data_IF_140091417662
#
_entry.id   IF_140091417662
#
_cell.length_a   1.000
_cell.length_b   1.000
_cell.length_c   1.000
_cell.angle_alpha   90.00
_cell.angle_beta   90.00
_cell.angle_gamma   90.00
#
_symmetry.space_group_name_H-M   'P 1'
#
loop_
_entity.id
_entity.type
_entity.pdbx_description
1 polymer ?
#
# COMPACT_ATOMS: atom_id res chain seq x y z
N UNK A 1 -23.45 13.01 -12.37
CA UNK A 1 -21.92 12.16 -12.80
C UNK A 1 -22.73 10.77 -13.19
N UNK A 2 -22.52 10.08 -14.10
CA UNK A 2 -22.32 8.39 -13.67
C UNK A 2 -21.14 8.02 -13.54
N UNK A 3 -20.64 7.18 -12.57
CA UNK A 3 -19.46 6.29 -13.10
C UNK A 3 -19.70 4.22 -12.85
N UNK A 4 -18.99 4.25 -14.26
CA UNK A 4 -18.82 2.59 -14.35
C UNK A 4 -17.59 2.29 -13.17
N UNK A 5 -18.28 1.39 -12.12
CA UNK A 5 -16.91 1.27 -11.18
C UNK A 5 -16.47 -0.10 -11.31
N UNK A 6 -15.42 -0.54 -11.64
CA UNK A 6 -15.04 -1.67 -11.30
C UNK A 6 -14.82 -2.44 -10.12
N UNK A 7 -16.03 -3.79 -9.99
CA UNK A 7 -15.81 -4.17 -8.59
C UNK A 7 -14.91 -5.11 -8.57
N UNK A 8 -13.70 -5.29 -8.10
CA UNK A 8 -12.69 -5.97 -7.71
C UNK A 8 -12.61 -6.87 -6.48
N UNK A 9 -13.51 -7.22 -6.23
CA UNK A 9 -13.68 -8.11 -4.64
C UNK A 9 -12.42 -8.46 -4.18
N UNK A 10 -11.55 -9.28 -4.38
CA UNK A 10 -9.71 -9.26 -3.77
C UNK A 10 -8.95 -7.34 -3.14
N UNK A 11 -9.85 -6.35 -3.58
CA UNK A 11 -8.75 -5.28 -3.12
C UNK A 11 -9.53 -4.44 -1.54
N UNK A 12 -8.80 -4.82 -1.05
CA UNK A 12 -9.48 -4.50 0.78
C UNK A 12 -9.75 -3.01 0.86
N UNK A 13 -9.37 -1.68 0.02
CA UNK A 13 -10.97 -0.61 -0.02
C UNK A 13 -11.59 -0.87 -0.45
N UNK A 14 -11.91 -1.51 -1.60
CA UNK A 14 -13.26 -1.70 -2.22
C UNK A 14 -14.32 -0.96 -1.34
N UNK A 15 -14.80 -2.02 -0.61
CA UNK A 15 -15.91 -1.56 0.09
C UNK A 15 -16.45 -0.06 0.74
N UNK A 16 -14.99 0.10 1.56
CA UNK A 16 -15.22 1.66 1.64
C UNK A 16 -15.58 2.32 0.51
N UNK A 17 -14.63 2.24 -0.09
CA UNK A 17 -14.74 3.43 -1.69
C UNK A 17 -15.94 3.53 -2.59
N UNK A 18 -16.92 2.08 -2.55
CA UNK A 18 -18.25 2.22 -2.91
C UNK A 18 -19.27 2.64 -2.01
N UNK A 19 -18.96 2.34 -0.47
CA UNK A 19 -19.98 3.45 0.39
C UNK A 19 -19.52 4.57 0.06
N UNK A 20 -18.45 5.29 0.29
CA UNK A 20 -18.30 6.78 0.12
C UNK A 20 -18.51 7.31 -1.77
N UNK A 21 -18.83 6.31 -2.52
CA UNK A 21 -19.21 6.86 -3.77
C UNK A 21 -20.60 7.00 -3.31
N UNK A 22 -21.35 5.97 -3.41
CA UNK A 22 -22.51 6.19 -2.82
C UNK A 22 -23.40 7.19 -2.04
N UNK A 23 -22.56 7.41 -1.25
CA UNK A 23 -23.06 8.91 -0.74
C UNK A 23 -22.79 10.47 -0.73
N UNK A 24 -21.80 10.24 -2.12
CA UNK A 24 -21.44 11.28 -2.40
C UNK A 24 -22.48 11.89 -2.67
N UNK A 25 -22.46 13.36 -2.38
CA UNK A 25 -23.28 14.09 -2.49
C UNK A 25 -22.75 16.05 -2.94
N UNK A 26 -22.90 16.34 -4.14
CA UNK A 26 -22.32 17.92 -4.79
C UNK A 26 -23.33 18.94 -3.80
N UNK A 27 -22.35 20.26 -4.32
CA UNK A 27 -22.97 21.25 -3.80
C UNK A 27 -24.60 21.50 -3.59
N UNK A 28 -24.64 20.92 -5.05
CA UNK A 28 -26.23 21.36 -5.36
C UNK A 28 -27.43 20.21 -4.82
N UNK A 29 -27.39 19.21 -3.88
CA UNK A 29 -27.73 18.11 -3.93
C UNK A 29 -27.83 16.77 -4.74
N UNK A 30 -26.94 16.75 -5.60
CA UNK A 30 -27.01 15.46 -6.97
C UNK A 30 -26.25 14.65 -6.25
N UNK A 31 -26.20 13.39 -6.23
CA UNK A 31 -25.77 12.08 -6.12
C UNK A 31 -25.22 11.65 -7.34
N UNK A 32 -23.87 10.47 -7.00
CA UNK A 32 -23.30 10.11 -8.32
C UNK A 32 -24.57 8.88 -8.95
N UNK A 33 -24.37 8.39 -10.03
CA UNK A 33 -25.20 7.23 -10.71
C UNK A 33 -23.79 6.08 -10.34
N UNK A 34 -23.54 5.25 -9.93
CA UNK A 34 -23.14 4.21 -9.70
C UNK A 34 -23.20 3.13 -10.48
N UNK A 35 -22.70 2.64 -11.39
CA UNK A 35 -23.16 1.16 -12.37
C UNK A 35 -21.60 0.59 -12.05
N UNK A 36 -22.23 -0.92 -11.30
CA UNK A 36 -20.94 -1.92 -10.84
C UNK A 36 -20.66 -3.07 -11.65
N UNK A 37 -19.64 -3.07 -12.48
CA UNK A 37 -18.87 -3.91 -13.65
C UNK A 37 -18.08 -4.92 -12.51
N UNK A 38 -18.69 -5.88 -12.73
CA UNK A 38 -17.60 -7.05 -12.01
C UNK A 38 -16.40 -7.66 -13.27
N UNK A 39 -15.34 -7.29 -12.20
CA UNK A 39 -14.28 -8.00 -12.46
C UNK A 39 -13.35 -8.82 -11.75
N UNK A 40 -13.31 -9.90 -12.58
CA UNK A 40 -12.35 -11.19 -11.92
C UNK A 40 -11.27 -10.68 -12.47
N UNK A 41 -10.33 -10.20 -11.48
CA UNK A 41 -8.79 -9.63 -11.23
C UNK A 41 -7.67 -10.74 -11.31
N UNK A 42 -7.29 -10.91 -12.73
CA UNK A 42 -6.11 -12.35 -13.12
C UNK A 42 -4.99 -10.98 -14.08
N UNK A 43 -3.77 -11.07 -13.03
CA UNK A 43 -2.64 -10.70 -13.62
C UNK A 43 -2.14 -10.80 -14.76
N UNK A 44 -2.45 -11.98 -14.98
CA UNK A 44 -1.79 -12.68 -16.58
C UNK A 44 -3.07 -11.82 -17.94
N UNK A 45 -3.68 -11.09 -17.37
CA UNK A 45 -4.81 -10.51 -18.36
C UNK A 45 -4.89 -9.04 -18.38
N UNK A 46 -4.45 -8.69 -17.09
CA UNK A 46 -4.52 -6.75 -16.65
C UNK A 46 -3.85 -6.42 -18.38
N UNK A 47 -3.24 -6.90 -19.10
CA UNK A 47 -2.39 -6.12 -19.76
C UNK A 47 -3.31 -6.44 -21.32
N UNK A 48 -4.11 -7.60 -21.73
CA UNK A 48 -4.44 -8.22 -22.70
C UNK A 48 -6.05 -8.88 -21.95
N UNK A 49 -7.03 -8.62 -22.69
CA UNK A 49 -8.02 -9.82 -22.69
C UNK A 49 -9.18 -9.56 -23.89
N UNK A 50 -8.80 -10.32 -24.76
CA UNK A 50 -10.15 -10.01 -25.91
C UNK A 50 -11.38 -9.98 -25.51
N UNK A 51 -11.60 -11.01 -24.73
CA UNK A 51 -13.32 -11.69 -24.31
C UNK A 51 -13.78 -10.17 -22.95
N UNK A 52 -12.88 -9.75 -22.44
CA UNK A 52 -13.04 -8.78 -21.74
C UNK A 52 -13.00 -7.41 -21.97
N UNK A 53 -12.03 -7.09 -23.22
CA UNK A 53 -11.81 -6.00 -24.27
C UNK A 53 -13.60 -5.83 -24.96
N UNK A 54 -13.71 -6.57 -25.50
CA UNK A 54 -15.17 -6.53 -26.08
C UNK A 54 -16.41 -6.56 -25.36
N UNK A 55 -16.36 -7.15 -24.35
CA UNK A 55 -17.72 -6.90 -23.70
C UNK A 55 -17.66 -5.32 -22.82
N UNK A 56 -16.38 -5.30 -22.40
CA UNK A 56 -16.04 -4.10 -21.57
C UNK A 56 -16.42 -2.85 -22.50
N UNK A 57 -16.32 -2.90 -23.65
CA UNK A 57 -16.39 -1.71 -24.40
C UNK A 57 -17.91 -1.72 -25.13
N UNK A 58 -18.70 -2.85 -24.92
CA UNK A 58 -20.09 -2.31 -24.78
C UNK A 58 -20.43 -2.42 -24.15
N UNK A 59 -20.27 -2.77 -23.15
CA UNK A 59 -20.64 -2.01 -21.60
C UNK A 59 -20.41 -0.58 -21.62
N UNK A 60 -19.17 0.28 -22.00
CA UNK A 60 -18.84 1.18 -21.68
C UNK A 60 -20.20 2.44 -22.77
N UNK A 61 -20.46 1.60 -24.17
CA UNK A 61 -20.97 2.16 -24.91
C UNK A 61 -22.76 2.27 -24.73
N UNK A 62 -23.42 0.82 -23.59
CA UNK A 62 -24.40 1.08 -23.30
C UNK A 62 -24.52 1.80 -22.31
N UNK A 63 -23.86 2.29 -21.21
CA UNK A 63 -23.76 2.26 -19.72
C UNK A 63 -23.48 4.17 -20.32
N UNK A 64 -22.94 4.67 -20.93
CA UNK A 64 -22.64 6.46 -20.98
C UNK A 64 -22.25 6.79 -20.04
N UNK A 65 -20.84 6.13 -19.70
CA UNK A 65 -20.63 6.84 -18.53
C UNK A 65 -19.54 8.26 -18.43
N UNK A 66 -19.67 9.03 -17.66
CA UNK A 66 -18.32 10.20 -17.27
C UNK A 66 -17.12 10.12 -17.13
N UNK A 67 -16.98 9.07 -16.58
CA UNK A 67 -15.85 8.30 -16.21
C UNK A 67 -15.88 6.31 -15.77
N UNK A 68 -14.73 6.02 -16.03
CA UNK A 68 -14.51 4.57 -15.43
C UNK A 68 -13.92 4.46 -14.02
N UNK A 69 -13.89 3.73 -13.28
CA UNK A 69 -13.29 4.31 -11.78
C UNK A 69 -12.47 2.48 -11.77
N UNK A 70 -11.23 2.22 -11.50
CA UNK A 70 -11.11 1.15 -10.93
C UNK A 70 -9.72 1.18 -9.64
N UNK A 71 -9.43 0.26 -8.76
CA UNK A 71 -8.32 0.46 -7.44
C UNK A 71 -6.73 -0.46 -8.71
N UNK A 72 -5.90 0.41 -8.32
CA UNK A 72 -4.77 -0.09 -9.08
C UNK A 72 -5.19 0.03 -10.63
N UNK A 73 -3.86 0.73 -11.25
CA UNK A 73 -4.02 0.51 -13.23
C UNK A 73 -4.45 -0.50 -13.65
N UNK A 74 -5.03 -0.61 -14.81
CA UNK A 74 -5.08 -1.82 -15.25
C UNK A 74 -4.95 -1.72 -16.87
N UNK A 75 -3.73 -1.83 -17.48
CA UNK A 75 -3.59 -1.11 -18.68
C UNK A 75 -4.69 -2.11 -19.81
N UNK A 76 -5.05 -2.88 -19.23
CA UNK A 76 -6.51 -3.35 -20.34
C UNK A 76 -7.65 -2.59 -20.11
N UNK A 77 -7.71 -1.67 -19.08
CA UNK A 77 -9.40 -0.62 -18.85
C UNK A 77 -8.66 0.49 -19.72
N UNK A 78 -7.45 0.73 -19.50
CA UNK A 78 -6.88 2.14 -20.35
C UNK A 78 -7.10 1.87 -21.34
N UNK A 79 -6.87 0.70 -22.29
CA UNK A 79 -7.27 0.23 -23.71
C UNK A 79 -8.11 0.28 -24.02
N UNK A 80 -9.21 0.24 -23.63
CA UNK A 80 -11.10 -0.12 -23.84
C UNK A 80 -11.21 1.51 -23.98
N UNK A 81 -10.99 2.22 -22.53
CA UNK A 81 -11.31 3.70 -22.32
C UNK A 81 -11.28 4.63 -23.57
N UNK A 82 -10.10 4.35 -23.86
CA UNK A 82 -9.10 5.64 -24.62
C UNK A 82 -9.37 5.13 -25.83
N UNK A 83 -10.29 3.89 -26.89
CA UNK A 83 -11.23 3.79 -27.69
C UNK A 83 -12.46 4.61 -27.99
N UNK A 84 -13.02 4.63 -26.88
CA UNK A 84 -14.37 5.55 -26.97
C UNK A 84 -13.87 6.98 -26.29
N UNK A 85 -13.13 7.26 -25.80
CA UNK A 85 -12.41 8.64 -25.47
C UNK A 85 -12.90 8.95 -23.73
N UNK A 86 -13.77 7.56 -23.10
CA UNK A 86 -14.29 8.10 -22.12
C UNK A 86 -13.10 8.27 -20.83
N UNK A 87 -13.40 8.84 -20.09
CA UNK A 87 -11.53 8.82 -19.10
C UNK A 87 -12.24 8.15 -17.82
N UNK A 88 -10.72 7.43 -18.10
CA UNK A 88 -10.59 6.40 -16.82
C UNK A 88 -9.65 7.01 -15.30
N UNK A 89 -10.06 6.80 -14.57
CA UNK A 89 -9.40 7.25 -13.07
C UNK A 89 -9.03 5.67 -12.57
N UNK A 90 -8.21 5.88 -12.18
CA UNK A 90 -7.12 4.88 -11.30
C UNK A 90 -6.46 5.27 -9.91
N UNK A 91 -6.69 4.58 -9.29
CA UNK A 91 -6.34 4.65 -7.88
C UNK A 91 -5.35 3.56 -7.20
N UNK A 92 -3.89 3.61 -7.35
CA UNK A 92 -3.06 3.31 -7.26
C UNK A 92 -2.74 3.25 -5.41
N UNK A 93 -2.60 1.98 -4.96
CA UNK A 93 -2.48 1.55 -3.75
C UNK A 93 -1.32 0.65 -3.31
N UNK A 94 -0.72 -0.13 -4.32
CA UNK A 94 0.51 -1.16 -4.63
C UNK A 94 1.51 -0.33 -5.02
N UNK A 95 2.69 -0.63 -4.24
CA UNK A 95 4.10 -0.22 -4.75
C UNK A 95 5.06 -1.44 -4.60
N UNK A 96 5.74 -1.61 -5.31
CA UNK A 96 5.54 -1.24 -6.89
C UNK A 96 4.43 -1.56 -7.71
N UNK A 97 3.60 -1.22 -8.55
CA UNK A 97 2.42 -1.16 -9.29
C UNK A 97 3.22 -1.15 -10.73
N UNK A 98 4.00 -2.80 -11.10
CA UNK A 98 4.11 -2.92 -12.73
C UNK A 98 3.24 -2.22 -14.13
N UNK A 99 2.23 -2.39 -13.67
CA UNK A 99 1.06 -1.56 -14.79
C UNK A 99 1.43 -0.44 -14.84
N UNK A 100 1.80 0.65 -14.21
CA UNK A 100 1.56 1.77 -14.38
C UNK A 100 2.98 2.27 -15.87
N UNK A 101 4.30 1.01 -16.04
CA UNK A 101 5.10 0.90 -17.12
C UNK A 101 4.80 0.34 -18.48
N UNK A 102 3.28 0.18 -18.38
CA UNK A 102 2.41 -0.35 -19.39
C UNK A 102 2.55 1.14 -20.51
N UNK A 103 3.18 0.92 -21.96
CA UNK A 103 2.87 2.35 -23.00
C UNK A 103 1.55 2.60 -22.87
N UNK A 104 0.31 2.05 -22.33
CA UNK A 104 -0.88 2.24 -21.93
C UNK A 104 -1.36 3.34 -21.24
N UNK A 105 -0.21 3.49 -20.22
CA UNK A 105 -0.23 4.73 -19.22
C UNK A 105 -0.47 6.21 -19.57
N UNK A 106 0.30 6.03 -20.86
CA UNK A 106 0.62 7.80 -22.00
C UNK A 106 -0.77 7.91 -22.58
N UNK A 107 -2.30 7.22 -22.38
CA UNK A 107 -3.30 7.18 -22.72
C UNK A 107 -4.07 8.60 -22.36
N UNK A 108 -4.48 9.52 -23.28
CA UNK A 108 -4.58 10.70 -22.56
C UNK A 108 -6.19 10.72 -21.42
N UNK A 109 -6.85 9.53 -21.77
CA UNK A 109 -7.66 9.41 -21.38
C UNK A 109 -8.00 8.93 -19.86
N UNK A 110 -6.52 9.14 -19.49
CA UNK A 110 -6.18 8.25 -17.90
C UNK A 110 -6.29 9.57 -17.03
N UNK A 111 -6.41 9.47 -15.90
CA UNK A 111 -6.03 10.36 -14.26
C UNK A 111 -5.93 8.87 -13.61
N UNK A 112 -4.70 9.06 -13.53
CA UNK A 112 -3.57 7.69 -12.32
C UNK A 112 -3.33 9.00 -11.37
N UNK A 113 -4.11 8.60 -10.24
CA UNK A 113 -4.18 8.67 -8.92
C UNK A 113 -2.90 7.76 -8.06
N UNK A 114 -1.46 8.51 -7.45
CA UNK A 114 -0.20 7.79 -6.92
C UNK A 114 -0.55 8.15 -5.36
N UNK A 115 -0.41 7.40 -4.68
CA UNK A 115 -0.01 7.73 -3.22
C UNK A 115 1.33 7.89 -2.47
N UNK A 116 2.02 7.41 -3.41
CA UNK A 116 3.98 7.44 -2.93
C UNK A 116 4.38 9.17 -3.90
N UNK A 117 4.54 9.64 -2.95
CA UNK A 117 4.91 11.33 -3.61
C UNK A 117 5.75 10.98 -4.88
N UNK A 118 6.99 10.19 -4.92
CA UNK A 118 8.18 9.74 -5.23
C UNK A 118 7.92 9.30 -6.54
N UNK A 119 6.96 8.04 -6.29
CA UNK A 119 6.66 7.57 -7.80
C UNK A 119 5.90 8.68 -8.54
N UNK A 120 4.94 9.19 -8.07
CA UNK A 120 4.45 10.66 -8.93
C UNK A 120 5.27 11.80 -9.17
N UNK A 121 6.59 12.37 -8.40
CA UNK A 121 7.51 13.10 -9.13
C UNK A 121 7.90 12.50 -10.24
N UNK A 122 8.36 10.76 -10.23
CA UNK A 122 9.02 10.26 -11.21
C UNK A 122 8.31 9.99 -12.79
N UNK A 123 6.60 10.22 -12.56
CA UNK A 123 6.14 10.27 -14.10
C UNK A 123 5.75 11.39 -14.37
N UNK A 124 5.95 12.12 -13.78
CA UNK A 124 5.42 13.56 -13.81
C UNK A 124 6.91 14.05 -14.32
N UNK A 125 7.48 14.06 -13.93
CA UNK A 125 9.13 14.51 -14.47
C UNK A 125 9.15 13.52 -16.19
N UNK A 126 8.68 13.07 -16.23
CA UNK A 126 9.30 11.66 -16.87
C UNK A 126 8.12 12.29 -18.06
N UNK A 127 7.42 13.20 -18.05
CA UNK A 127 5.92 13.58 -19.16
C UNK A 127 4.68 13.47 -19.13
N UNK A 128 4.71 12.52 -18.12
CA UNK A 128 3.15 12.04 -18.16
C UNK A 128 2.38 12.90 -17.49
N UNK A 129 1.66 13.61 -18.05
CA UNK A 129 0.83 14.73 -17.39
C UNK A 129 -0.86 14.33 -17.06
N UNK A 130 -1.02 13.02 -16.75
CA UNK A 130 -2.25 12.27 -16.98
C UNK A 130 -2.56 11.81 -15.27
N UNK A 131 -1.03 11.95 -14.42
CA UNK A 131 -0.87 11.42 -13.37
C UNK A 131 -0.73 12.72 -12.02
N UNK A 132 -1.51 12.10 -10.99
CA UNK A 132 -1.38 13.69 -9.98
C UNK A 132 -1.64 12.58 -8.54
N UNK A 133 -0.84 12.82 -7.82
CA UNK A 133 -0.39 12.91 -6.25
C UNK A 133 -2.39 12.56 -5.78
N UNK A 134 -2.31 11.63 -4.87
CA UNK A 134 -3.34 11.32 -4.08
C UNK A 134 -3.37 10.27 -3.28
N UNK A 135 -3.04 10.91 -1.58
CA UNK A 135 -2.76 9.87 -0.72
C UNK A 135 -3.74 9.62 -0.30
N UNK A 136 -3.44 7.81 0.36
CA UNK A 136 -5.27 6.80 0.56
C UNK A 136 -5.93 7.60 1.46
N UNK A 137 -6.39 6.66 2.32
CA UNK A 137 -7.34 7.43 2.93
C UNK A 137 -8.05 6.00 3.96
N UNK A 138 -8.69 6.08 5.30
CA UNK A 138 -9.36 5.40 6.19
C UNK A 138 -10.96 6.07 6.23
N UNK A 139 -11.80 4.83 6.81
CA UNK A 139 -13.65 4.94 6.57
C UNK A 139 -13.64 5.04 7.72
N UNK A 140 -13.18 6.24 8.51
CA UNK A 140 -13.74 6.49 9.61
C UNK A 140 -15.17 5.88 10.26
N UNK A 141 -16.02 6.81 9.30
CA UNK A 141 -17.59 6.35 9.59
C UNK A 141 -17.89 4.96 9.60
N UNK A 142 -16.70 3.46 9.07
CA UNK A 142 -17.03 2.23 9.66
C UNK A 142 -16.49 2.29 10.78
N UNK A 143 -15.43 2.66 10.92
CA UNK A 143 -14.12 2.14 12.30
C UNK A 143 -14.93 2.61 13.52
N UNK A 144 -15.72 3.96 13.60
CA UNK A 144 -16.10 4.96 14.75
C UNK A 144 -16.98 3.68 14.74
N UNK A 145 -17.68 2.57 14.45
CA UNK A 145 -19.26 2.20 14.00
C UNK A 145 -18.58 0.92 14.94
N UNK A 146 -17.46 0.34 14.70
CA UNK A 146 -16.65 -0.67 15.41
C UNK A 146 -16.60 -0.92 17.01
N UNK A 147 -16.95 -0.75 17.86
CA UNK A 147 -17.11 -0.56 19.48
C UNK A 147 -16.72 -1.79 20.15
N UNK A 148 -15.93 -2.19 20.50
CA UNK A 148 -15.25 -3.78 21.15
C UNK A 148 -15.62 -3.98 22.27
N UNK A 149 -16.42 -5.24 22.28
CA UNK A 149 -17.47 -5.44 23.47
C UNK A 149 -15.89 -6.52 24.08
N UNK A 150 -16.92 -7.61 25.19
CA UNK A 150 -15.62 -8.12 26.00
C UNK A 150 -14.96 -9.15 25.34
N UNK A 151 -15.65 -9.95 24.11
CA UNK A 151 -14.77 -10.30 23.39
C UNK A 151 -13.82 -10.20 22.67
N UNK A 152 -14.08 -9.31 22.00
CA UNK A 152 -13.59 -8.59 21.48
C UNK A 152 -11.65 -7.61 22.15
N UNK A 153 -12.37 -7.46 23.28
CA UNK A 153 -11.24 -7.20 24.41
C UNK A 153 -10.32 -8.53 24.64
N UNK A 154 -10.88 -9.67 24.84
CA UNK A 154 -10.17 -10.81 25.02
C UNK A 154 -9.35 -10.97 23.83
N UNK A 155 -9.95 -11.31 22.91
CA UNK A 155 -9.43 -11.72 21.76
C UNK A 155 -7.85 -10.80 21.29
N UNK A 156 -8.41 -9.74 21.35
CA UNK A 156 -7.45 -8.77 20.87
C UNK A 156 -6.84 -7.82 21.22
N UNK A 157 -6.88 -7.77 22.64
CA UNK A 157 -5.95 -6.67 23.07
C UNK A 157 -4.45 -7.35 23.59
N UNK A 158 -3.54 -6.26 23.49
CA UNK A 158 -2.47 -6.59 22.89
C UNK A 158 -1.49 -5.01 23.58
N UNK A 159 -0.34 -5.47 24.10
CA UNK A 159 0.87 -4.17 24.23
C UNK A 159 1.53 -3.99 22.67
N UNK A 160 1.79 -4.67 21.77
CA UNK A 160 2.20 -4.55 20.89
C UNK A 160 1.66 -5.19 19.95
N UNK A 161 1.41 -4.73 18.77
CA UNK A 161 0.53 -6.28 17.47
C UNK A 161 1.47 -5.56 16.35
N UNK A 162 1.98 -5.93 15.71
CA UNK A 162 2.24 -5.97 14.38
C UNK A 162 1.00 -7.15 13.59
N UNK A 163 0.59 -5.73 12.58
CA UNK A 163 -0.02 -6.47 11.32
C UNK A 163 0.32 -6.87 9.73
N UNK A 164 0.85 -7.49 9.28
CA UNK A 164 0.69 -7.56 8.12
C UNK A 164 1.47 -8.83 7.40
N UNK A 165 2.11 -8.70 6.00
CA UNK A 165 3.07 -9.74 5.26
C UNK A 165 4.07 -9.98 5.94
N UNK A 166 4.68 -10.60 5.77
CA UNK A 166 6.55 -11.18 6.13
C UNK A 166 6.95 -11.27 4.63
N UNK A 167 6.17 -11.38 3.92
CA UNK A 167 6.65 -11.56 2.36
C UNK A 167 6.62 -12.68 2.18
N UNK A 168 7.23 -13.84 3.20
CA UNK A 168 7.57 -15.10 2.61
C UNK A 168 6.29 -16.19 2.76
N UNK A 169 5.43 -15.68 2.46
CA UNK A 169 4.19 -16.27 1.93
C UNK A 169 3.69 -16.49 0.69
N UNK A 170 4.79 -15.66 -0.14
CA UNK A 170 4.78 -15.61 -2.08
C UNK A 170 5.87 -16.08 -1.97
N UNK A 171 6.28 -16.22 -3.30
CA UNK A 171 7.56 -16.74 -4.01
C UNK A 171 8.45 -15.82 -4.23
N UNK A 172 10.11 -16.56 -3.29
CA UNK A 172 10.82 -15.98 -2.92
C UNK A 172 11.99 -15.68 -3.59
N UNK A 173 11.76 -14.69 -4.85
CA UNK A 173 12.83 -14.65 -5.70
C UNK A 173 13.86 -14.57 -5.54
N UNK A 174 14.59 -14.19 -4.16
CA UNK A 174 15.42 -13.99 -3.61
C UNK A 174 16.51 -15.42 -3.50
N UNK A 175 15.91 -16.26 -2.65
CA UNK A 175 16.15 -17.45 -2.27
C UNK A 175 15.95 -18.11 -3.59
N UNK A 176 15.76 -18.20 -4.61
CA UNK A 176 15.91 -18.91 -6.05
C UNK A 176 16.90 -18.34 -6.84
N UNK A 177 17.25 -16.92 -7.21
CA UNK A 177 18.33 -16.32 -7.64
C UNK A 177 19.70 -16.55 -6.54
N UNK A 178 19.81 -16.68 -5.70
CA UNK A 178 21.01 -16.07 -4.48
C UNK A 178 21.69 -17.43 -4.57
N UNK A 179 21.28 -18.66 -4.67
CA UNK A 179 22.72 -20.05 -5.15
C UNK A 179 23.06 -19.90 -6.64
N UNK A 180 22.14 -19.18 -7.63
CA UNK A 180 22.88 -19.43 -8.68
C UNK A 180 24.33 -18.19 -9.20
N UNK A 181 23.90 -16.90 -8.15
CA UNK A 181 24.71 -16.15 -8.43
C UNK A 181 26.15 -15.94 -8.00
N UNK A 182 27.03 -15.14 -8.33
CA UNK A 182 28.90 -15.38 -8.30
C UNK A 182 28.77 -14.81 -7.11
N UNK A 183 29.60 -15.67 -6.20
CA UNK A 183 29.80 -15.09 -4.98
C UNK A 183 29.90 -13.78 -4.33
N UNK A 184 31.17 -12.76 -5.74
CA UNK A 184 31.02 -11.33 -5.53
C UNK A 184 29.22 -10.45 -5.54
N UNK A 185 28.60 -10.90 -6.72
CA UNK A 185 27.44 -10.22 -6.65
C UNK A 185 26.58 -10.91 -5.64
N UNK A 186 26.35 -11.84 -4.87
CA UNK A 186 25.70 -12.37 -4.13
C UNK A 186 26.23 -11.16 -2.83
N UNK A 187 27.70 -11.13 -2.63
CA UNK A 187 28.20 -10.22 -1.33
C UNK A 187 27.55 -8.90 -1.53
N UNK A 188 27.76 -8.54 -2.69
CA UNK A 188 27.34 -6.98 -3.02
C UNK A 188 25.90 -6.72 -2.73
N UNK A 189 24.88 -7.65 -3.22
CA UNK A 189 23.49 -7.27 -2.69
C UNK A 189 23.22 -7.52 -1.53
N UNK A 190 23.75 -8.43 -0.94
CA UNK A 190 23.55 -8.72 0.49
C UNK A 190 24.36 -7.82 1.38
N UNK A 191 25.59 -7.13 0.97
CA UNK A 191 25.82 -5.54 1.58
C UNK A 191 24.81 -4.61 0.87
N UNK A 192 24.61 -3.79 -0.23
CA UNK A 192 23.84 -3.32 -0.49
C UNK A 192 22.43 -3.47 0.59
N UNK A 193 21.86 -4.58 0.42
CA UNK A 193 20.60 -5.03 1.56
C UNK A 193 20.78 -4.46 2.80
N UNK A 194 22.08 -4.56 3.58
CA UNK A 194 22.42 -4.47 4.93
C UNK A 194 22.77 -2.83 4.93
N UNK A 195 23.10 -2.10 4.11
CA UNK A 195 23.53 -0.42 3.98
C UNK A 195 21.89 -0.01 4.35
N UNK A 196 21.10 -0.76 3.09
CA UNK A 196 19.92 0.38 2.91
C UNK A 196 18.81 -0.16 4.46
N UNK A 197 19.02 -0.95 5.16
CA UNK A 197 18.64 -1.19 6.42
C UNK A 197 19.07 -0.25 7.69
N UNK A 198 20.06 0.33 7.43
CA UNK A 198 20.57 1.45 8.09
C UNK A 198 19.84 3.27 7.60
N UNK A 199 19.30 3.01 7.28
CA UNK A 199 18.34 4.33 6.65
C UNK A 199 16.98 4.53 6.21
N UNK A 200 15.89 5.36 6.98
CA UNK A 200 15.02 5.53 6.34
C UNK A 200 14.81 6.66 5.32
N UNK A 201 13.45 7.07 4.89
CA UNK A 201 13.26 8.05 4.24
C UNK A 201 13.70 7.96 2.94
N UNK A 202 15.01 6.98 2.44
CA UNK A 202 15.28 7.32 1.40
C UNK A 202 15.72 5.69 0.68
N UNK A 203 15.63 5.80 -0.37
CA UNK A 203 15.77 4.40 -1.30
C UNK A 203 16.60 4.33 -1.95
N UNK A 204 18.24 3.83 -2.46
CA UNK A 204 18.58 3.75 -3.11
C UNK A 204 19.32 2.49 -3.63
N UNK A 205 18.43 1.69 -3.65
CA UNK A 205 18.96 -0.10 -4.37
C UNK A 205 18.89 0.47 -5.78
N UNK A 206 18.09 0.86 -6.50
CA UNK A 206 18.03 0.67 -8.06
C UNK A 206 19.28 1.42 -8.33
N UNK A 207 19.69 2.78 -7.59
CA UNK A 207 20.45 3.38 -8.03
C UNK A 207 22.24 3.12 -7.62
N UNK A 208 22.32 2.13 -6.99
CA UNK A 208 23.25 1.01 -6.63
C UNK A 208 23.47 -0.07 -7.44
N UNK A 209 22.42 -0.32 -8.09
CA UNK A 209 22.63 -1.57 -8.88
C UNK A 209 23.48 -1.24 -10.00
N UNK A 210 24.76 -1.78 -10.17
CA UNK A 210 25.80 -2.46 -11.41
C UNK A 210 25.12 -2.65 -12.59
N UNK A 211 25.46 -2.35 -14.00
CA UNK A 211 24.73 -2.99 -15.03
C UNK A 211 25.46 -4.51 -14.85
N UNK A 212 26.05 -4.70 -14.30
CA UNK A 212 27.06 -6.03 -14.35
C UNK A 212 26.33 -7.70 -13.38
N UNK A 213 25.67 -7.14 -12.72
CA UNK A 213 24.78 -7.27 -11.55
C UNK A 213 23.69 -7.36 -11.95
N UNK A 214 22.77 -6.96 -12.57
CA UNK A 214 22.02 -6.73 -13.11
C UNK A 214 21.75 -7.67 -14.45
N UNK A 215 22.34 -7.63 -15.40
CA UNK A 215 22.79 -8.62 -16.34
C UNK A 215 22.95 -10.01 -15.88
N UNK A 216 24.09 -9.97 -14.21
CA UNK A 216 23.64 -11.44 -13.95
C UNK A 216 22.38 -12.13 -12.89
N UNK A 217 21.75 -11.40 -12.82
CA UNK A 217 20.88 -11.04 -11.85
C UNK A 217 19.45 -12.23 -13.04
N UNK A 218 19.37 -11.14 -13.90
CA UNK A 218 18.70 -11.01 -15.27
C UNK A 218 19.09 -12.75 -15.65
N UNK A 219 19.90 -12.99 -16.11
CA UNK A 219 20.57 -14.33 -16.36
C UNK A 219 19.89 -15.67 -15.47
N UNK A 220 20.11 -15.43 -13.94
CA UNK A 220 20.14 -16.37 -13.49
C UNK A 220 18.23 -16.57 -13.03
N UNK A 221 17.45 -15.51 -13.15
CA UNK A 221 16.28 -15.50 -12.28
C UNK A 221 15.11 -15.76 -13.48
N UNK A 222 15.68 -15.40 -14.97
CA UNK A 222 14.81 -15.33 -16.00
C UNK A 222 13.66 -14.47 -16.02
N UNK A 223 13.61 -13.57 -15.11
CA UNK A 223 12.68 -12.78 -14.76
C UNK A 223 12.75 -11.50 -16.04
N UNK A 224 12.18 -11.06 -16.92
CA UNK A 224 12.07 -9.99 -17.37
C UNK A 224 11.20 -8.89 -17.45
N UNK A 225 10.75 -7.59 -18.16
CA UNK A 225 9.91 -6.77 -17.69
C UNK A 225 8.82 -7.40 -19.04
N UNK A 226 7.21 -7.10 -19.25
CA UNK A 226 6.80 -7.16 -19.91
C UNK A 226 7.18 -6.27 -21.12
N UNK A 227 7.02 -7.12 -22.70
CA UNK A 227 7.15 -6.42 -23.87
C UNK A 227 6.38 -4.96 -24.26
N UNK A 228 5.87 -4.61 -23.37
CA UNK A 228 5.19 -3.33 -23.28
C UNK A 228 5.02 -2.57 -22.62
N UNK A 229 6.17 -3.18 -21.49
CA UNK A 229 6.89 -2.08 -20.21
C UNK A 229 7.88 -1.04 -20.59
N UNK A 230 7.97 0.23 -19.87
CA UNK A 230 9.15 0.65 -19.82
C UNK A 230 9.39 0.87 -18.68
N UNK A 231 9.65 -0.19 -17.98
CA UNK A 231 10.56 -1.08 -16.88
C UNK A 231 12.00 -0.94 -17.36
N UNK A 232 12.58 -0.75 -16.55
CA UNK A 232 14.10 -1.21 -16.88
C UNK A 232 14.11 -2.34 -16.06
N UNK A 233 15.05 -3.32 -16.23
CA UNK A 233 15.59 -4.65 -15.49
C UNK A 233 16.08 -4.18 -13.44
N UNK A 234 16.71 -3.05 -13.67
CA UNK A 234 17.27 -2.26 -12.71
C UNK A 234 16.22 -2.08 -11.96
N UNK A 235 15.26 -1.34 -12.19
CA UNK A 235 14.11 -1.49 -11.23
C UNK A 235 12.76 -2.68 -10.90
N UNK A 236 13.08 -3.61 -11.99
CA UNK A 236 12.34 -4.62 -11.63
C UNK A 236 13.06 -5.26 -10.63
N UNK A 237 14.22 -5.75 -10.73
CA UNK A 237 14.82 -6.27 -9.69
C UNK A 237 14.74 -5.50 -8.32
N UNK A 238 15.60 -4.82 -8.26
CA UNK A 238 15.51 -3.90 -6.99
C UNK A 238 14.22 -3.69 -6.28
N UNK A 239 13.06 -3.28 -7.02
CA UNK A 239 11.72 -3.35 -6.36
C UNK A 239 10.97 -4.35 -6.08
N UNK A 240 10.94 -5.61 -7.04
CA UNK A 240 10.28 -6.93 -6.54
C UNK A 240 11.29 -8.08 -5.90
N UNK A 241 12.66 -8.03 -6.08
CA UNK A 241 13.64 -8.81 -5.56
C UNK A 241 13.99 -8.33 -4.59
N UNK A 242 14.88 -7.30 -4.39
CA UNK A 242 16.18 -7.03 -3.48
C UNK A 242 15.44 -6.13 -2.56
N UNK A 243 14.15 -4.94 -2.35
CA UNK A 243 14.01 -4.53 -1.55
C UNK A 243 12.25 -5.28 -0.67
N UNK A 244 12.01 -6.63 -1.56
CA UNK A 244 11.16 -7.16 -0.73
C UNK A 244 12.46 -8.23 0.34
N UNK A 245 13.52 -8.44 0.06
CA UNK A 245 14.34 -9.33 0.84
C UNK A 245 14.58 -8.55 1.95
N UNK A 246 14.96 -7.02 1.82
CA UNK A 246 14.97 -6.55 2.41
C UNK A 246 13.93 -6.19 3.72
N UNK A 247 12.81 -6.42 3.10
CA UNK A 247 11.60 -6.18 4.37
C UNK A 247 11.73 -6.98 4.79
N UNK A 248 12.07 -8.66 4.47
CA UNK A 248 11.73 -9.24 5.09
C UNK A 248 12.40 -9.78 6.10
N UNK A 249 14.42 -9.59 5.80
CA UNK A 249 15.52 -9.48 6.68
C UNK A 249 14.85 -8.51 8.12
N UNK A 250 14.38 -7.10 7.38
CA UNK A 250 13.92 -5.78 8.88
C UNK A 250 12.92 -6.32 9.50
N UNK A 251 11.92 -6.90 9.38
CA UNK A 251 10.87 -7.21 9.59
C UNK A 251 11.20 -8.43 10.70
N UNK A 252 11.65 -9.46 10.04
CA UNK A 252 12.48 -10.22 11.08
C UNK A 252 12.72 -10.04 11.91
N UNK A 253 13.54 -9.12 11.92
CA UNK A 253 14.78 -8.69 12.88
C UNK A 253 14.19 -7.84 13.78
N UNK A 254 13.19 -7.05 13.68
CA UNK A 254 12.99 -5.91 14.22
C UNK A 254 11.59 -6.62 15.15
N UNK A 255 10.72 -7.41 14.80
CA UNK A 255 9.65 -8.35 15.45
C UNK A 255 10.88 -9.57 16.63
N UNK A 256 11.44 -10.01 16.12
CA UNK A 256 12.61 -10.72 16.82
C UNK A 256 13.48 -10.08 18.42
N UNK A 257 13.73 -8.86 17.78
CA UNK A 257 14.17 -7.66 18.54
C UNK A 257 13.06 -7.55 19.96
N UNK A 258 12.15 -7.24 19.43
CA UNK A 258 10.93 -6.57 20.49
C UNK A 258 10.37 -8.04 21.56
N UNK A 259 10.32 -9.03 20.59
CA UNK A 259 10.06 -10.00 20.92
C UNK A 259 10.99 -10.32 22.26
N UNK A 260 12.15 -10.13 21.96
CA UNK A 260 13.18 -10.87 23.38
C UNK A 260 12.88 -9.65 24.43
N UNK A 261 12.16 -7.80 24.59
CA UNK A 261 11.94 -7.47 25.87
C UNK A 261 10.34 -7.25 26.01
N UNK A 262 9.86 -7.39 24.92
CA UNK A 262 8.28 -7.21 24.98
C UNK A 262 7.64 -8.27 24.31
N UNK A 263 6.43 -8.44 25.16
CA UNK A 263 5.57 -9.88 24.71
C UNK A 263 4.55 -9.20 23.43
N UNK A 264 4.18 -9.46 22.00
CA UNK A 264 3.75 -8.79 21.24
C UNK A 264 2.69 -9.83 20.25
N UNK A 265 1.75 -9.26 19.69
CA UNK A 265 0.99 -10.31 19.01
C UNK A 265 1.40 -9.82 17.42
N UNK A 266 1.72 -10.93 16.62
CA UNK A 266 1.95 -11.00 15.33
C UNK A 266 0.40 -11.43 14.24
N UNK A 267 0.17 -10.50 13.11
CA UNK A 267 -1.01 -10.60 12.53
C UNK A 267 -0.26 -10.58 11.20
N UNK A 268 -0.06 -12.27 10.61
CA UNK A 268 0.43 -12.62 9.21
C UNK A 268 -0.12 -13.89 8.85
N UNK A 269 0.12 -13.97 7.37
CA UNK A 269 -0.59 -15.45 6.89
C UNK A 269 0.11 -16.37 7.37
N UNK A 270 -0.83 -17.23 6.53
CA UNK A 270 -0.50 -18.85 7.60
C UNK A 270 0.93 -19.81 7.00
N UNK A 271 1.03 -19.21 5.96
CA UNK A 271 2.36 -19.90 5.62
C UNK A 271 3.09 -19.21 6.39
N UNK A 272 3.23 -18.50 7.05
CA UNK A 272 4.65 -17.96 8.18
C UNK A 272 4.58 -18.25 9.48
N UNK A 273 2.93 -19.58 9.78
CA UNK A 273 3.26 -20.04 11.27
C UNK A 273 4.44 -20.66 12.14
N UNK A 274 5.38 -20.72 11.74
CA UNK A 274 6.57 -21.17 11.78
C UNK A 274 7.33 -20.12 12.35
N UNK A 275 7.34 -18.62 12.03
CA UNK A 275 7.73 -17.75 12.30
C UNK A 275 7.10 -17.35 13.75
N UNK A 276 8.30 -17.81 14.84
CA UNK A 276 7.59 -17.65 16.44
C UNK A 276 8.72 -17.64 17.25
N UNK A 277 9.50 -16.49 17.13
CA UNK A 277 10.09 -15.93 18.30
C UNK A 277 10.08 -15.20 19.42
N UNK A 278 10.98 -15.85 20.58
CA UNK A 278 11.00 -15.97 22.20
C UNK A 278 10.24 -14.28 21.91
N UNK A 279 8.68 -13.84 22.83
CA UNK A 279 7.79 -13.19 23.01
C UNK A 279 6.74 -12.30 21.73
N UNK A 280 7.34 -13.58 20.69
CA UNK A 280 6.43 -13.21 19.33
C UNK A 280 5.27 -14.15 19.51
N UNK A 281 3.79 -13.63 19.93
CA UNK A 281 2.87 -15.14 19.71
C UNK A 281 2.01 -14.09 18.41
N UNK A 282 2.53 -15.65 17.60
CA UNK A 282 2.10 -15.54 16.20
C UNK A 282 0.37 -16.10 16.04
N UNK A 283 -0.64 -14.81 16.11
CA UNK A 283 -1.97 -14.97 15.81
C UNK A 283 -2.59 -15.52 14.45
N UNK A 284 -2.04 -15.69 13.84
CA UNK A 284 -2.10 -16.30 12.39
C UNK A 284 -3.09 -15.17 11.36
N UNK A 285 -3.83 -15.08 10.32
CA UNK A 285 -3.96 -14.39 9.39
C UNK A 285 -5.58 -13.81 10.08
N UNK A 286 -5.49 -12.05 10.17
CA UNK A 286 -6.51 -11.36 10.61
C UNK A 286 -7.57 -10.63 9.49
N UNK A 287 -8.95 -11.04 9.19
CA UNK A 287 -9.59 -10.15 8.70
C UNK A 287 -9.64 -8.89 8.36
N UNK A 288 -9.58 -8.80 7.32
CA UNK A 288 -9.11 -6.58 6.68
C UNK A 288 -10.80 -5.85 7.63
N UNK A 289 -11.71 -6.31 7.50
CA UNK A 289 -13.07 -5.18 7.96
C UNK A 289 -13.56 -5.61 9.20
N UNK A 290 -13.36 -6.92 9.53
CA UNK A 290 -13.71 -8.10 10.81
C UNK A 290 -12.76 -7.77 11.94
N UNK A 291 -11.52 -8.04 11.87
CA UNK A 291 -10.80 -8.01 13.00
C UNK A 291 -9.59 -6.80 13.26
N UNK A 292 -8.46 -6.66 11.84
CA UNK A 292 -7.70 -5.47 12.12
C UNK A 292 -8.52 -4.39 12.61
N UNK A 293 -9.69 -3.72 12.97
CA UNK A 293 -10.34 -2.86 13.01
C UNK A 293 -10.25 -3.03 14.42
N UNK A 294 -10.31 -4.08 15.33
CA UNK A 294 -10.42 -4.14 16.59
C UNK A 294 -9.26 -4.73 17.19
N UNK A 295 -8.20 -5.09 16.39
CA UNK A 295 -6.75 -5.19 17.03
C UNK A 295 -6.26 -3.80 16.80
N UNK A 296 -6.29 -3.02 16.01
CA UNK A 296 -5.65 -1.82 15.78
C UNK A 296 -6.33 -0.58 16.91
N UNK A 297 -7.46 -0.77 17.58
CA UNK A 297 -8.15 -0.35 18.57
C UNK A 297 -7.35 -0.39 19.83
N UNK A 298 -7.45 -1.98 20.08
CA UNK A 298 -7.20 -2.61 21.21
C UNK A 298 -5.79 -2.76 21.57
N UNK A 299 -4.52 -2.37 20.31
CA UNK A 299 -3.34 -2.83 20.95
C UNK A 299 -2.68 -1.63 21.57
N UNK A 300 -1.75 -1.45 22.48
CA UNK A 300 -1.39 -0.35 22.60
C UNK A 300 -0.84 0.39 21.99
N UNK A 301 0.70 -0.62 21.41
CA UNK A 301 1.39 0.17 20.13
C UNK A 301 0.67 -0.54 19.12
N UNK A 302 0.56 -0.12 17.95
CA UNK A 302 0.41 -0.65 16.55
C UNK A 302 1.92 -0.45 15.87
N UNK A 303 2.66 -1.43 15.62
CA UNK A 303 3.65 -1.19 14.64
C UNK A 303 4.09 -1.29 13.44
N UNK A 304 3.89 -0.48 12.85
CA UNK A 304 3.80 -0.36 11.15
C UNK A 304 5.84 -0.86 10.90
N UNK A 305 6.12 -1.28 9.62
CA UNK A 305 7.26 -1.64 9.17
C UNK A 305 7.22 -1.40 7.63
N UNK A 306 7.22 -0.27 7.19
CA UNK A 306 7.06 0.02 5.84
C UNK A 306 7.64 -1.05 4.75
N UNK A 307 6.83 -1.40 3.33
CA UNK A 307 8.02 -2.04 2.30
C UNK A 307 8.60 -1.22 1.45
N UNK A 308 10.30 -1.71 1.73
CA UNK A 308 11.23 -0.48 1.31
C UNK A 308 10.99 -0.41 -0.25
N UNK A 309 10.16 -0.99 -0.87
CA UNK A 309 9.86 -0.23 -2.47
C UNK A 309 9.11 1.17 -1.98
N UNK A 310 8.02 1.31 -0.91
CA UNK A 310 7.57 2.71 -1.54
C UNK A 310 8.32 3.35 -0.55
N UNK A 311 8.90 4.16 -1.61
CA UNK A 311 10.36 5.40 -1.09
C UNK A 311 9.46 6.52 -0.11
N UNK A 312 8.37 6.62 -0.55
CA UNK A 312 8.60 8.26 0.41
C UNK A 312 6.13 8.38 1.25
N UNK A 313 6.23 6.95 0.38
CA UNK A 313 4.88 7.18 0.52
C UNK A 313 4.30 6.33 2.35
N UNK A 314 2.48 6.74 2.31
CA UNK A 314 2.13 6.18 3.59
C UNK A 314 1.53 4.88 3.13
N UNK A 315 2.06 3.64 3.49
CA UNK A 315 1.38 2.45 3.51
C UNK A 315 -0.22 2.54 3.38
N UNK A 316 -1.53 1.69 3.23
CA UNK A 316 -2.71 1.59 3.60
C UNK A 316 -3.04 0.89 5.10
N UNK A 317 -2.04 0.34 5.83
CA UNK A 317 -1.69 0.16 7.35
C UNK A 317 -1.48 1.02 7.92
N UNK A 318 -0.75 2.53 8.01
CA UNK A 318 -1.02 3.59 8.63
C UNK A 318 -2.32 4.27 8.71
N UNK A 319 -3.10 4.07 7.59
CA UNK A 319 -3.96 4.76 7.51
C UNK A 319 -5.43 4.30 8.50
N UNK A 320 -5.27 2.95 7.98
CA UNK A 320 -6.62 1.64 8.84
C UNK A 320 -5.34 2.04 10.19
N UNK A 321 -4.58 2.40 10.90
CA UNK A 321 -4.31 2.48 12.25
C UNK A 321 -4.73 3.95 12.68
N UNK A 322 -4.14 4.58 11.80
CA UNK A 322 -4.75 6.33 12.72
C UNK A 322 -6.11 6.60 12.18
N UNK A 323 -6.95 5.89 11.16
CA UNK A 323 -8.51 5.89 11.04
C UNK A 323 -8.78 4.96 12.21
N UNK A 324 -8.79 3.81 12.88
CA UNK A 324 -9.16 3.62 13.58
C UNK A 324 -9.22 4.02 15.13
N UNK A 325 -8.18 5.15 15.29
CA UNK A 325 -7.69 5.53 16.63
C UNK A 325 -6.72 4.79 17.29
N UNK A 326 -6.41 4.09 17.02
CA UNK A 326 -5.00 3.70 17.00
C UNK A 326 -3.16 4.47 17.04
N UNK A 327 -2.39 4.06 18.22
CA UNK A 327 -1.36 4.94 18.28
C UNK A 327 -0.66 4.23 17.44
N UNK A 328 0.02 4.94 16.27
CA UNK A 328 0.89 4.54 15.36
C UNK A 328 2.26 4.45 15.56
N UNK A 329 3.04 3.25 15.61
CA UNK A 329 4.80 3.47 15.80
C UNK A 329 5.09 3.45 14.52
N UNK A 330 5.99 3.70 13.34
CA UNK A 330 6.33 3.62 12.55
C UNK A 330 7.51 4.05 11.85
N UNK A 331 8.18 3.06 11.08
CA UNK A 331 9.58 3.40 10.58
C UNK A 331 9.77 4.88 9.69
N UNK A 332 10.63 5.81 9.24
CA UNK A 332 10.15 7.49 8.98
C UNK A 332 9.54 6.68 7.51
N UNK A 333 8.76 8.00 6.89
CA UNK A 333 8.61 8.17 5.55
C UNK A 333 7.92 9.54 5.32
N UNK A 334 8.51 10.34 4.27
CA UNK A 334 8.49 11.49 3.75
C UNK A 334 6.85 12.26 3.77
N UNK A 335 6.25 11.21 3.21
CA UNK A 335 4.65 11.86 2.99
C UNK A 335 4.11 11.35 4.61
N UNK A 336 4.70 10.74 5.31
CA UNK A 336 3.99 10.50 6.60
C UNK A 336 3.85 12.08 7.42
N UNK A 337 5.51 12.67 7.47
CA UNK A 337 5.89 13.99 8.21
C UNK A 337 5.51 14.85 7.37
N UNK A 338 5.30 15.02 6.20
CA UNK A 338 4.32 16.16 5.06
C UNK A 338 2.85 16.15 5.58
N UNK A 339 2.12 14.97 5.80
CA UNK A 339 0.93 15.12 6.18
C UNK A 339 0.18 14.91 7.45
N UNK A 340 1.18 14.42 7.80
CA UNK A 340 0.83 14.77 9.75
C UNK A 340 2.09 15.01 10.91
N UNK A 341 1.52 15.65 11.97
CA UNK A 341 3.12 16.01 12.94
C UNK A 341 3.49 15.31 13.69
N UNK A 342 4.91 14.64 13.46
CA UNK A 342 4.95 13.73 14.63
C UNK A 342 5.48 14.33 16.23
N UNK A 343 5.07 13.08 16.59
CA UNK A 343 4.99 13.30 18.37
C UNK A 343 3.36 13.92 18.35
N UNK A 344 2.53 14.78 17.35
CA UNK A 344 1.50 14.89 17.77
C UNK A 344 0.18 14.00 16.87
N UNK A 345 0.16 13.66 16.32
CA UNK A 345 -0.65 12.60 15.70
C UNK A 345 0.23 11.39 15.05
N UNK A 346 1.30 10.75 15.10
CA UNK A 346 1.99 9.57 15.54
C UNK A 346 3.26 10.02 15.71
N UNK A 347 4.06 8.46 15.67
CA UNK A 347 5.59 8.40 16.64
C UNK A 347 6.26 7.51 15.23
N UNK A 348 7.42 8.18 14.95
CA UNK A 348 8.26 7.35 13.93
C UNK A 348 9.62 6.90 14.84
N UNK A 349 10.16 5.77 14.83
CA UNK A 349 11.81 5.78 14.90
C UNK A 349 12.49 6.02 13.88
N UNK A 350 13.63 6.35 14.57
CA UNK A 350 15.09 6.40 13.64
C UNK A 350 16.01 5.64 13.85
N UNK A 351 16.11 4.63 14.38
CA UNK A 351 16.23 3.48 14.49
C UNK A 351 16.34 1.98 15.44
N UNK A 352 16.80 1.32 15.79
CA UNK A 352 16.08 0.07 16.42
C UNK A 352 16.60 0.37 18.21
N UNK A 353 17.54 1.00 18.44
CA UNK A 353 17.70 1.46 19.96
C UNK A 353 16.57 2.63 20.02
N UNK A 354 16.08 3.36 19.40
CA UNK A 354 15.11 4.36 19.40
C UNK A 354 13.75 3.78 18.93
N UNK A 355 13.64 3.22 18.79
CA UNK A 355 12.55 2.06 18.93
C UNK A 355 11.93 1.60 19.84
N UNK A 356 12.85 0.58 20.13
CA UNK A 356 12.88 -0.15 22.18
C UNK A 356 12.76 0.93 23.14
N UNK A 357 13.19 2.26 23.36
CA UNK A 357 13.04 3.06 23.79
C UNK A 357 11.66 3.90 23.93
N UNK A 358 11.10 4.06 22.50
CA UNK A 358 9.73 4.66 22.33
C UNK A 358 9.24 3.86 22.74
N UNK A 359 8.88 2.10 22.24
CA UNK A 359 8.43 1.27 23.11
C UNK A 359 7.95 1.16 24.53
N UNK A 360 8.92 1.18 24.95
CA UNK A 360 9.50 1.55 26.32
C UNK A 360 8.41 2.95 27.40
N UNK A 361 9.16 3.44 26.55
CA UNK A 361 7.82 5.00 26.93
C UNK A 361 6.60 5.09 26.93
N UNK A 362 6.43 4.56 25.65
CA UNK A 362 4.90 4.83 25.17
C UNK A 362 4.29 3.74 25.50
N UNK A 363 5.01 2.45 26.78
CA UNK A 363 3.72 2.02 27.08
C UNK A 363 3.74 2.28 28.45
N UNK A 364 4.71 3.02 28.95
CA UNK A 364 4.44 3.54 30.25
C UNK A 364 3.22 5.03 30.39
N UNK A 365 3.31 5.87 28.93
CA UNK A 365 2.77 6.95 28.87
C UNK A 365 1.46 7.30 28.28
N UNK A 366 0.57 6.18 28.97
CA UNK A 366 -0.78 6.18 28.72
C UNK A 366 -1.67 7.24 27.92
N UNK A 367 -1.66 8.03 28.76
CA UNK A 367 -2.45 9.32 28.32
C UNK A 367 -1.83 9.91 27.15
N UNK A 368 -0.31 10.42 26.88
CA UNK A 368 -0.38 10.81 25.90
C UNK A 368 -0.14 10.10 24.40
N UNK A 369 -0.12 8.68 24.99
CA UNK A 369 -0.32 7.64 23.66
C UNK A 369 -1.60 7.56 23.38
N UNK A 370 -2.75 8.10 23.81
CA UNK A 370 -3.95 8.00 23.67
C UNK A 370 -4.16 9.39 22.85
N UNK A 371 -3.58 10.50 23.53
CA UNK A 371 -3.70 11.93 23.07
C UNK A 371 -3.50 11.92 21.72
N UNK A 372 -2.01 11.57 20.93
CA UNK A 372 -1.66 11.30 19.92
C UNK A 372 -2.62 10.61 19.20
N UNK A 373 -2.78 9.69 19.22
CA UNK A 373 -4.05 8.35 18.22
C UNK A 373 -5.48 9.24 18.12
N UNK A 374 -5.83 9.75 18.97
CA UNK A 374 -6.99 10.47 18.97
C UNK A 374 -6.47 11.91 17.89
N UNK A 375 -5.73 12.68 18.29
CA UNK A 375 -5.53 13.57 16.71
C UNK A 375 -4.97 13.33 15.95
N UNK A 376 -4.52 11.95 15.47
CA UNK A 376 -4.32 11.46 14.41
C UNK A 376 -6.09 11.19 13.53
N UNK A 377 -6.92 10.06 14.14
CA UNK A 377 -8.04 10.24 14.18
C UNK A 377 -8.87 11.22 13.70
N UNK A 378 -8.98 12.13 14.84
CA UNK A 378 -9.49 13.41 14.24
C UNK A 378 -8.88 14.20 12.77
N UNK A 379 -7.82 14.05 12.46
CA UNK A 379 -7.50 14.76 11.34
C UNK A 379 -7.71 13.85 10.21
N UNK A 380 -7.76 12.17 10.59
CA UNK A 380 -7.88 11.68 9.05
C UNK A 380 -9.55 11.69 9.13
N UNK A 381 -10.20 11.41 9.98
CA UNK A 381 -12.06 11.99 9.52
C UNK A 381 -12.47 13.01 8.90
N UNK A 382 -11.18 13.83 9.29
CA UNK A 382 -11.94 15.94 8.23
C UNK A 382 -11.01 16.15 7.26
N UNK A 383 -9.65 14.73 7.12
CA UNK A 383 -8.71 15.82 5.79
C UNK A 383 -8.62 14.43 4.81
N UNK A 384 -8.56 13.05 5.53
CA UNK A 384 -8.41 12.08 4.98
C UNK A 384 -9.23 10.73 4.90
N UNK A 385 -10.59 10.97 4.85
CA UNK A 385 -11.35 9.66 4.98
C UNK A 385 -11.87 9.76 3.80
N UNK A 386 -12.12 8.54 3.32
CA UNK A 386 -12.73 8.08 1.70
C UNK A 386 -13.33 9.23 0.98
N UNK A 387 -14.75 9.50 1.91
CA UNK A 387 -15.19 10.77 1.70
C UNK A 387 -14.74 11.90 0.60
N UNK A 388 -13.74 12.34 1.80
CA UNK A 388 -12.63 13.36 1.21
C UNK A 388 -11.87 13.12 -0.08
N UNK A 389 -12.06 11.99 -0.16
CA UNK A 389 -10.99 11.60 -1.14
C UNK A 389 -11.70 11.25 -2.40
N UNK A 390 -13.10 10.85 -2.25
CA UNK A 390 -14.39 10.57 -3.27
C UNK A 390 -14.29 12.32 -3.94
N UNK A 391 -14.33 13.38 -3.16
CA UNK A 391 -14.59 14.19 -3.76
C UNK A 391 -13.53 15.18 -4.66
N UNK A 392 -12.47 14.79 -3.89
CA UNK A 392 -10.82 15.31 -4.68
C UNK A 392 -11.21 14.61 -5.82
N UNK A 393 -11.46 13.40 -6.00
CA UNK A 393 -11.37 12.62 -7.36
C UNK A 393 -12.03 13.18 -7.93
N UNK A 394 -13.85 13.71 -7.91
CA UNK A 394 -14.67 13.94 -8.73
C UNK A 394 -14.25 15.39 -9.28
N UNK A 395 -13.69 16.21 -8.33
CA UNK A 395 -12.85 17.62 -8.79
C UNK A 395 -12.05 17.58 -9.93
N UNK A 396 -10.97 16.34 -9.57
CA UNK A 396 -10.00 16.28 -10.99
C UNK A 396 -10.15 15.80 -12.11
N UNK A 397 -11.53 14.88 -11.93
CA UNK A 397 -12.29 14.76 -13.32
C UNK A 397 -12.98 15.84 -14.04
N UNK A 398 -13.43 16.76 -13.10
CA UNK A 398 -14.27 17.71 -13.64
C UNK A 398 -13.23 19.07 -14.36
N UNK A 399 -11.88 19.17 -13.74
CA UNK A 399 -10.68 19.81 -14.00
C UNK A 399 -10.10 19.71 -15.42
N UNK A 400 -10.32 18.34 -15.49
CA UNK A 400 -9.87 17.89 -16.88
C UNK A 400 -10.60 17.65 -18.13
#
# INVERSE_FOLDING_TARGET
>A
MKVLYLDISIFFANMDMLDALEKYTDSEGNHLEIVKYPYAYEEKKATSDPEFEADFLKTIRATDPDFVFSFNFLPVVSKVCNIDGVKYVSWVYDNPEVFLYSCQVINPCNIVLMFDSKEFETFRSGGIKTVHYLPLAASTRRLDKMIPGKKEKEKFAADISFVGSLYTERRQYYDEIAPKLSPYSLGYIDGLIRGQLQVDGINYIEECLPPEIVDEIQKVSNIYPYPDSAETPAYLYANYIINRQATIIERREILTMIGAHHDMRLYTYGQNKAFCPKGVENMGAADYFLEMPYIFKLSKINLNITLRSIQRGIPLRAYDILGAGGFLLSNYQVDLANIFVPGEDFVYYEDRKDLLNKIDYYLANESERKQIAQNAHDKIQKEHSFDVRVGQIIDIVKSV
#
